data_IF_234812681355
#
_entry.id   IF_234812681355
#
_cell.length_a   1.000
_cell.length_b   1.000
_cell.length_c   1.000
_cell.angle_alpha   90.00
_cell.angle_beta   90.00
_cell.angle_gamma   90.00
#
_symmetry.space_group_name_H-M   'P 1'
#
loop_
_entity.id
_entity.type
_entity.pdbx_description
1 polymer ?
#
# COMPACT_ATOMS: atom_id res chain seq x y z
N UNK A 1 -71.13 0.38 43.02
CA UNK A 1 -70.45 1.02 41.54
C UNK A 1 -69.22 1.43 41.32
N UNK A 2 -68.21 0.93 41.33
CA UNK A 2 -66.56 0.97 40.98
C UNK A 2 -66.45 0.92 39.32
N UNK A 3 -66.07 1.87 39.23
CA UNK A 3 -65.22 1.64 37.64
C UNK A 3 -64.24 1.85 37.70
N UNK A 4 -63.58 0.89 37.59
CA UNK A 4 -62.03 0.62 37.25
C UNK A 4 -62.03 1.18 35.69
N UNK A 5 -60.58 2.17 35.49
CA UNK A 5 -60.03 2.60 34.36
C UNK A 5 -58.70 1.95 34.18
N UNK A 6 -59.04 1.45 32.90
CA UNK A 6 -57.64 0.65 32.75
C UNK A 6 -57.02 1.65 31.76
N UNK A 7 -55.87 1.88 32.41
CA UNK A 7 -54.84 2.70 31.93
C UNK A 7 -54.08 1.41 30.94
N UNK A 8 -54.37 1.96 29.23
CA UNK A 8 -53.13 0.92 28.35
C UNK A 8 -51.66 1.83 28.21
N UNK A 9 -50.84 1.27 29.15
CA UNK A 9 -49.94 1.97 28.48
C UNK A 9 -48.96 1.52 27.38
N UNK A 10 -49.35 2.38 26.07
CA UNK A 10 -48.56 1.91 24.93
C UNK A 10 -47.24 1.68 25.16
N UNK A 11 -46.68 0.77 25.24
CA UNK A 11 -44.95 0.44 24.99
C UNK A 11 -44.88 0.26 23.99
N UNK A 12 -43.90 1.94 23.17
CA UNK A 12 -43.32 2.06 22.17
C UNK A 12 -41.95 1.51 22.37
N UNK A 13 -41.70 -0.03 22.11
CA UNK A 13 -40.75 -0.56 21.33
C UNK A 13 -39.84 0.29 19.86
N UNK A 14 -38.67 1.11 20.49
CA UNK A 14 -37.85 1.17 19.19
C UNK A 14 -36.92 0.38 19.11
N UNK A 15 -37.14 -0.11 18.29
CA UNK A 15 -36.44 -1.72 17.89
C UNK A 15 -35.43 -0.57 16.90
N UNK A 16 -34.18 -0.19 17.88
CA UNK A 16 -33.15 0.03 17.03
C UNK A 16 -32.58 -1.14 16.37
N UNK A 17 -32.86 -1.06 15.58
CA UNK A 17 -32.24 -2.16 14.21
C UNK A 17 -30.65 -1.79 14.27
N UNK A 18 -30.03 -2.40 14.55
CA UNK A 18 -28.56 -2.52 14.85
C UNK A 18 -28.59 -3.22 13.18
N UNK A 19 -28.49 -2.53 12.26
CA UNK A 19 -27.85 -2.92 10.87
C UNK A 19 -26.62 -3.89 11.36
N UNK A 20 -26.68 -4.80 11.09
CA UNK A 20 -25.21 -5.53 11.41
C UNK A 20 -24.76 -4.87 10.00
N UNK A 21 -23.53 -4.11 9.81
CA UNK A 21 -23.04 -3.95 9.00
C UNK A 21 -22.73 -4.76 7.58
N UNK A 22 -22.09 -5.22 7.03
CA UNK A 22 -22.26 -6.33 6.19
C UNK A 22 -20.80 -5.91 6.16
N UNK A 23 -19.88 -6.75 6.39
CA UNK A 23 -18.57 -6.96 6.00
C UNK A 23 -18.51 -6.38 4.66
N UNK A 24 -16.83 -6.16 4.08
CA UNK A 24 -16.49 -5.58 3.17
C UNK A 24 -17.38 -4.84 2.09
N UNK A 25 -18.24 -3.85 2.12
CA UNK A 25 -19.35 -3.34 1.56
C UNK A 25 -18.95 -1.88 1.12
N UNK A 26 -19.62 -1.39 -0.41
CA UNK A 26 -19.73 -0.46 -0.48
C UNK A 26 -20.97 -0.03 -1.14
N UNK A 27 -21.03 1.27 -0.97
CA UNK A 27 -22.55 1.99 -1.43
C UNK A 27 -22.90 3.08 -2.01
N UNK A 28 -23.04 3.38 -3.19
CA UNK A 28 -22.48 4.46 -4.04
C UNK A 28 -22.42 4.61 -5.46
N UNK A 29 -22.18 5.76 -6.40
CA UNK A 29 -21.71 5.20 -7.73
C UNK A 29 -20.64 5.99 -8.07
N UNK A 30 -20.35 5.45 -9.27
CA UNK A 30 -19.10 6.08 -10.07
C UNK A 30 -19.82 6.67 -11.41
N UNK A 31 -19.96 8.02 -11.98
CA UNK A 31 -20.65 8.34 -12.72
C UNK A 31 -19.38 8.82 -13.73
N UNK A 32 -19.45 8.31 -15.30
CA UNK A 32 -18.90 8.57 -16.26
C UNK A 32 -19.59 8.90 -17.68
N UNK A 33 -19.03 10.21 -17.58
CA UNK A 33 -19.75 11.03 -19.06
C UNK A 33 -21.03 10.57 -18.97
N UNK A 34 -21.42 10.90 -17.72
CA UNK A 34 -23.56 10.92 -17.24
C UNK A 34 -23.80 9.60 -17.41
N UNK A 35 -23.25 8.36 -17.63
CA UNK A 35 -23.56 7.07 -17.03
C UNK A 35 -22.85 6.65 -15.27
N UNK A 36 -24.33 6.17 -14.78
CA UNK A 36 -23.79 5.83 -13.33
C UNK A 36 -23.71 4.37 -13.14
N UNK A 37 -22.50 4.14 -12.53
CA UNK A 37 -22.49 2.40 -12.02
C UNK A 37 -22.65 2.36 -10.52
N UNK A 38 -23.33 1.50 -9.78
CA UNK A 38 -23.40 1.47 -8.59
C UNK A 38 -22.00 0.19 -8.15
N UNK A 39 -21.58 1.23 -6.99
CA UNK A 39 -20.09 0.01 -6.36
C UNK A 39 -20.57 -0.29 -5.12
N UNK A 40 -20.72 -1.88 -5.00
CA UNK A 40 -21.02 -2.83 -4.24
C UNK A 40 -20.08 -3.15 -3.17
N UNK A 41 -18.87 -3.71 -3.97
CA UNK A 41 -18.09 -4.29 -2.85
C UNK A 41 -16.40 -3.30 -2.63
N UNK A 42 -15.98 -3.26 -1.32
CA UNK A 42 -14.96 -2.70 -0.95
C UNK A 42 -13.82 -4.13 -0.63
N UNK A 43 -12.82 -3.73 -1.02
CA UNK A 43 -11.82 -4.51 -0.66
C UNK A 43 -10.29 -3.26 0.27
N UNK A 44 -9.36 -4.19 0.84
CA UNK A 44 -8.48 -3.34 1.18
C UNK A 44 -6.73 -3.95 1.25
N UNK A 45 -6.14 -3.86 0.35
CA UNK A 45 -4.83 -4.31 0.44
C UNK A 45 -3.85 -3.08 1.58
N UNK A 46 -3.65 -4.04 2.12
CA UNK A 46 -2.90 -3.65 3.83
C UNK A 46 -1.47 -3.43 3.44
N UNK A 47 -1.06 -2.52 3.52
CA UNK A 47 0.61 -2.15 3.69
C UNK A 47 1.12 -1.75 5.28
N UNK A 48 2.28 -2.12 5.93
CA UNK A 48 2.46 -1.19 7.34
C UNK A 48 2.50 -0.06 7.17
N UNK A 49 2.51 1.24 6.47
CA UNK A 49 2.12 2.31 6.55
C UNK A 49 0.55 2.64 5.71
N UNK A 50 0.67 2.09 4.72
CA UNK A 50 -0.96 2.12 4.15
C UNK A 50 -1.77 1.33 3.77
N UNK A 51 -3.01 1.86 3.54
CA UNK A 51 -3.93 0.77 2.82
C UNK A 51 -4.46 1.36 1.15
N UNK A 52 -4.54 0.79 0.63
CA UNK A 52 -4.81 0.65 -0.78
C UNK A 52 -6.38 0.33 -0.88
N UNK A 53 -7.34 1.08 -1.01
CA UNK A 53 -8.83 0.77 -0.71
C UNK A 53 -9.55 0.33 -1.97
N UNK A 54 -10.32 -0.31 -2.13
CA UNK A 54 -10.81 -0.81 -3.80
C UNK A 54 -12.12 -1.13 -3.28
N UNK A 55 -12.97 -0.16 -4.46
CA UNK A 55 -14.47 -0.13 -4.66
C UNK A 55 -14.95 -0.40 -5.99
N UNK A 56 -15.42 -1.81 -6.42
CA UNK A 56 -16.23 -1.97 -7.63
C UNK A 56 -17.39 -2.32 -7.32
N UNK A 57 -17.64 -2.60 -8.71
CA UNK A 57 -19.18 -2.38 -9.16
C UNK A 57 -19.78 -4.22 -8.90
N UNK A 58 -18.76 -5.05 -8.66
CA UNK A 58 -19.07 -6.74 -9.02
C UNK A 58 -17.66 -7.29 -7.92
N UNK A 59 -17.98 -8.70 -7.88
CA UNK A 59 -17.29 -8.88 -6.95
C UNK A 59 -15.60 -9.57 -7.76
N UNK A 60 -14.66 -9.23 -7.34
CA UNK A 60 -13.48 -9.57 -7.97
C UNK A 60 -12.53 -10.48 -6.82
N UNK A 61 -11.43 -11.33 -7.55
CA UNK A 61 -10.70 -12.14 -7.46
C UNK A 61 -9.41 -11.66 -5.69
N UNK A 62 -9.52 -11.70 -4.93
CA UNK A 62 -8.53 -11.17 -4.22
C UNK A 62 -6.88 -11.18 -4.94
N UNK A 63 -6.37 -11.95 -5.78
CA UNK A 63 -5.51 -11.57 -6.62
C UNK A 63 -5.25 -10.64 -7.33
N UNK A 64 -6.29 -10.47 -7.93
CA UNK A 64 -6.53 -9.51 -8.76
C UNK A 64 -6.72 -7.40 -8.11
N UNK A 65 -6.49 -7.72 -6.99
CA UNK A 65 -6.36 -6.85 -5.78
C UNK A 65 -5.08 -6.47 -5.80
N UNK A 66 -4.40 -4.77 -6.47
CA UNK A 66 -5.43 -3.67 -6.95
C UNK A 66 -4.70 -4.03 -8.50
N UNK A 67 -3.74 -4.85 -9.00
CA UNK A 67 -2.86 -4.78 -10.12
C UNK A 67 -3.39 -5.46 -11.02
N UNK A 68 -4.46 -6.32 -10.98
CA UNK A 68 -5.07 -6.85 -11.88
C UNK A 68 -6.17 -6.31 -12.37
N UNK A 69 -6.90 -5.04 -11.57
CA UNK A 69 -8.22 -4.37 -12.55
C UNK A 69 -8.00 -3.61 -13.59
N UNK A 70 -6.87 -3.71 -14.11
CA UNK A 70 -6.55 -2.79 -15.20
C UNK A 70 -6.90 -3.73 -16.34
N UNK A 71 -6.44 -4.98 -16.21
CA UNK A 71 -7.29 -5.76 -17.36
C UNK A 71 -9.03 -6.26 -17.12
N UNK A 72 -9.70 -6.61 -15.98
CA UNK A 72 -10.30 -6.60 -15.71
C UNK A 72 -10.68 -5.27 -16.78
N UNK A 73 -10.68 -4.02 -16.37
CA UNK A 73 -11.65 -3.19 -16.40
C UNK A 73 -11.55 -3.00 -18.11
N UNK A 74 -10.40 -3.02 -18.87
CA UNK A 74 -10.21 -3.11 -20.37
C UNK A 74 -11.48 -4.16 -20.73
N UNK A 75 -11.23 -5.29 -20.53
CA UNK A 75 -12.60 -6.36 -20.80
C UNK A 75 -13.87 -6.00 -20.54
N UNK A 76 -14.11 -4.86 -19.93
CA UNK A 76 -15.63 -4.45 -19.52
C UNK A 76 -16.03 -4.90 -18.07
N UNK A 77 -14.93 -6.20 -17.52
CA UNK A 77 -15.55 -6.57 -16.45
C UNK A 77 -15.38 -6.55 -15.23
N UNK A 78 -14.80 -4.99 -14.66
CA UNK A 78 -15.05 -3.86 -13.77
C UNK A 78 -15.33 -2.58 -13.78
N UNK A 79 -15.49 -2.17 -12.83
CA UNK A 79 -15.24 -0.51 -12.95
C UNK A 79 -15.02 -0.23 -11.23
N UNK A 80 -14.36 0.36 -11.38
CA UNK A 80 -13.38 0.67 -9.92
C UNK A 80 -13.13 1.81 -9.49
N UNK A 81 -12.69 2.61 -8.33
CA UNK A 81 -12.09 3.36 -7.53
C UNK A 81 -11.26 2.98 -6.60
N UNK A 82 -9.88 3.40 -6.17
CA UNK A 82 -8.75 2.54 -6.13
C UNK A 82 -8.20 3.73 -5.46
N UNK A 83 -8.10 3.70 -4.16
CA UNK A 83 -7.24 4.79 -3.74
C UNK A 83 -6.05 4.51 -2.53
N UNK A 84 -5.48 5.55 -2.05
CA UNK A 84 -4.69 4.75 -0.95
C UNK A 84 -5.00 6.22 0.48
N UNK A 85 -4.85 5.69 1.40
CA UNK A 85 -4.83 5.99 2.67
C UNK A 85 -4.01 5.99 3.75
N UNK A 86 -2.77 6.77 4.22
CA UNK A 86 -2.41 6.59 5.29
C UNK A 86 -3.12 6.06 6.90
N UNK A 87 -2.69 5.30 7.30
CA UNK A 87 -2.86 4.84 9.13
C UNK A 87 -2.68 5.67 9.86
N UNK A 88 -1.15 6.38 9.44
CA UNK A 88 -1.04 7.68 10.53
C UNK A 88 -1.96 9.07 10.11
N UNK A 89 -2.01 9.22 9.23
CA UNK A 89 -2.66 10.76 9.28
C UNK A 89 -3.95 10.87 8.74
N UNK A 90 -4.38 9.35 8.55
CA UNK A 90 -5.63 9.25 7.96
C UNK A 90 -6.51 9.66 6.72
N UNK A 91 -5.55 10.54 5.87
CA UNK A 91 -5.65 11.42 4.80
C UNK A 91 -5.43 10.12 3.52
N UNK A 92 -5.94 10.82 2.24
CA UNK A 92 -5.51 10.42 0.90
C UNK A 92 -3.86 10.87 1.12
N UNK A 93 -3.29 9.76 0.65
CA UNK A 93 -1.72 9.53 0.42
C UNK A 93 -1.31 9.66 -1.08
N UNK A 94 0.07 10.41 -1.74
CA UNK A 94 0.55 9.93 -2.98
C UNK A 94 0.56 8.84 -3.26
N UNK A 95 -0.01 7.68 -3.35
CA UNK A 95 -0.21 6.38 -3.84
C UNK A 95 -0.90 5.74 -5.14
N UNK A 96 -1.78 4.67 -5.05
CA UNK A 96 -2.26 4.43 -6.01
C UNK A 96 -3.47 4.83 -6.11
N UNK A 97 -3.52 5.74 -6.38
CA UNK A 97 -4.79 6.81 -6.83
C UNK A 97 -5.05 6.52 -8.45
N UNK A 98 -6.74 5.83 -8.39
CA UNK A 98 -6.70 5.32 -9.90
C UNK A 98 -8.50 5.27 -10.41
N UNK A 99 -8.92 5.76 -11.09
CA UNK A 99 -10.65 5.05 -11.40
C UNK A 99 -10.35 3.78 -12.76
N UNK A 100 -10.55 2.92 -12.53
CA UNK A 100 -11.15 1.82 -13.53
C UNK A 100 -12.35 1.85 -14.25
N UNK A 101 -12.32 1.59 -15.61
CA UNK A 101 -13.22 2.12 -16.39
C UNK A 101 -12.89 1.52 -17.98
N UNK A 102 -13.60 0.62 -18.66
CA UNK A 102 -13.73 0.58 -20.07
C UNK A 102 -13.46 1.71 -21.00
N UNK A 103 -14.42 2.66 -20.67
CA UNK A 103 -13.99 3.37 -21.13
C UNK A 103 -12.68 4.46 -21.46
N UNK A 104 -11.67 4.02 -20.63
CA UNK A 104 -10.20 4.52 -20.52
C UNK A 104 -9.25 3.12 -21.21
N UNK A 105 -10.05 1.66 -21.74
CA UNK A 105 -9.34 1.00 -22.18
C UNK A 105 -8.60 -0.04 -20.73
N UNK A 106 -8.99 0.25 -19.58
CA UNK A 106 -8.61 0.03 -18.16
C UNK A 106 -8.44 1.09 -16.69
N UNK A 107 -7.62 2.01 -17.30
CA UNK A 107 -7.28 2.81 -16.10
C UNK A 107 -7.35 4.11 -16.31
N UNK A 108 -7.17 5.38 -15.63
CA UNK A 108 -7.55 6.35 -15.19
C UNK A 108 -6.49 6.86 -14.26
N UNK A 109 -5.35 7.21 -14.32
CA UNK A 109 -3.89 6.94 -13.50
C UNK A 109 -4.65 8.47 -11.97
N UNK A 110 -5.95 8.58 -11.84
CA UNK A 110 -6.23 9.69 -10.56
C UNK A 110 -7.51 9.61 -10.72
N UNK A 111 -8.10 9.91 -9.41
CA UNK A 111 -9.20 9.94 -8.89
C UNK A 111 -9.65 11.60 -8.97
N UNK A 112 -9.20 12.10 -9.89
CA UNK A 112 -9.36 14.01 -9.25
C UNK A 112 -9.41 14.65 -8.14
N UNK A 113 -10.39 15.35 -7.99
CA UNK A 113 -10.46 16.02 -6.39
C UNK A 113 -11.42 15.41 -5.61
N UNK A 114 -10.81 14.10 -5.23
CA UNK A 114 -11.73 13.36 -4.46
C UNK A 114 -11.28 13.58 -2.78
N UNK A 115 -12.44 13.64 -2.48
CA UNK A 115 -12.23 14.03 -0.60
C UNK A 115 -12.67 12.75 -0.15
N UNK A 116 -11.61 12.53 1.28
CA UNK A 116 -11.85 11.60 1.71
C UNK A 116 -12.66 11.79 2.97
N UNK A 117 -13.77 11.19 3.87
CA UNK A 117 -14.22 11.42 5.20
C UNK A 117 -14.12 10.25 5.46
N UNK A 118 -13.12 9.74 7.05
CA UNK A 118 -13.22 8.53 7.43
C UNK A 118 -14.14 8.94 8.59
N UNK A 119 -15.21 8.06 9.21
CA UNK A 119 -16.02 7.62 10.14
C UNK A 119 -15.08 6.77 11.44
N UNK A 120 -14.32 5.95 10.65
CA UNK A 120 -13.60 4.86 11.30
C UNK A 120 -12.70 4.43 10.64
N UNK A 121 -11.33 4.53 11.68
CA UNK A 121 -9.87 3.77 11.04
C UNK A 121 -9.04 3.48 12.46
N UNK A 122 -9.21 2.02 12.74
CA UNK A 122 -8.47 1.55 13.84
C UNK A 122 -8.08 0.05 13.18
N UNK A 123 -7.52 -0.51 13.98
CA UNK A 123 -6.93 -2.33 14.03
C UNK A 123 -7.79 -2.95 13.32
N UNK A 124 -9.03 -2.56 13.40
CA UNK A 124 -10.03 -3.85 12.95
C UNK A 124 -10.84 -3.33 11.25
N UNK A 125 -10.82 -1.99 11.09
CA UNK A 125 -12.07 -1.66 9.91
C UNK A 125 -11.65 0.09 10.04
N UNK A 126 -11.65 -0.25 8.43
CA UNK A 126 -11.49 1.31 7.75
C UNK A 126 -13.31 1.51 7.45
N UNK A 127 -13.46 2.58 7.93
CA UNK A 127 -14.79 3.29 7.38
C UNK A 127 -14.61 4.51 6.89
N UNK A 128 -15.22 4.91 5.70
CA UNK A 128 -15.78 5.91 5.32
C UNK A 128 -16.54 6.62 4.03
N UNK A 129 -16.54 7.42 3.58
CA UNK A 129 -16.79 7.74 2.45
C UNK A 129 -15.85 8.67 1.19
N UNK A 130 -15.54 8.37 -0.05
CA UNK A 130 -15.25 8.84 -0.82
C UNK A 130 -16.07 9.67 -1.90
N UNK A 131 -15.22 10.77 -1.90
CA UNK A 131 -16.48 11.88 -3.10
C UNK A 131 -15.38 12.85 -4.05
N UNK A 132 -16.07 13.28 -5.27
CA UNK A 132 -15.94 14.13 -5.12
C UNK A 132 -16.85 15.56 -5.40
N UNK A 133 -16.28 16.97 -5.10
CA UNK A 133 -17.63 18.03 -4.55
C UNK A 133 -18.08 18.10 -5.96
N UNK A 134 -17.38 18.37 -7.17
CA UNK A 134 -18.02 18.77 -8.20
C UNK A 134 -17.61 17.33 -9.15
N UNK A 135 -17.97 17.67 -10.81
CA UNK A 135 -17.85 16.69 -11.63
C UNK A 135 -16.33 17.06 -12.29
N UNK A 136 -15.19 16.32 -12.48
CA UNK A 136 -14.35 16.30 -12.94
C UNK A 136 -13.86 16.13 -14.26
N UNK A 137 -12.85 16.94 -14.94
CA UNK A 137 -12.71 16.61 -16.65
C UNK A 137 -11.50 15.89 -16.30
N UNK A 138 -11.12 14.96 -17.59
CA UNK A 138 -10.45 14.34 -17.87
C UNK A 138 -9.60 13.99 -19.35
N UNK A 139 -9.31 15.23 -20.26
CA UNK A 139 -9.31 14.74 -22.01
C UNK A 139 -10.91 15.57 -21.66
N UNK A 140 -11.63 14.45 -22.97
CA UNK A 140 -12.65 14.66 -23.12
C UNK A 140 -13.98 13.48 -22.52
N UNK A 141 -12.93 13.57 -21.14
CA UNK A 141 -13.99 12.43 -20.70
C UNK A 141 -14.20 12.96 -18.99
N UNK A 142 -16.09 12.89 -18.68
CA UNK A 142 -16.46 13.83 -17.12
C UNK A 142 -16.46 12.61 -16.47
N UNK A 143 -16.31 12.99 -15.12
CA UNK A 143 -16.23 11.66 -13.93
C UNK A 143 -16.81 12.61 -12.70
N UNK A 144 -17.44 11.92 -12.01
CA UNK A 144 -17.71 11.83 -10.57
C UNK A 144 -17.90 10.80 -9.75
N UNK A 145 -18.20 10.90 -8.44
CA UNK A 145 -18.65 9.94 -7.81
C UNK A 145 -18.98 10.12 -6.29
N UNK A 146 -19.34 9.55 -5.30
CA UNK A 146 -19.89 9.12 -3.98
C UNK A 146 -20.28 7.74 -3.70
N UNK A 147 -19.64 7.64 -2.85
CA UNK A 147 -19.34 6.22 -2.46
C UNK A 147 -19.08 5.87 -0.75
N UNK A 148 -20.43 5.63 -0.06
CA UNK A 148 -19.73 5.18 1.42
C UNK A 148 -19.24 4.26 1.48
N UNK A 149 -18.10 3.43 1.83
CA UNK A 149 -17.53 2.43 2.14
C UNK A 149 -17.28 1.73 3.95
N UNK A 150 -17.41 0.25 4.20
CA UNK A 150 -17.01 -0.38 5.21
C UNK A 150 -16.03 -1.56 5.21
N UNK A 151 -14.98 -1.60 5.41
CA UNK A 151 -13.71 -2.76 5.11
C UNK A 151 -13.47 -3.11 6.64
N UNK A 152 -13.25 -4.52 6.81
CA UNK A 152 -12.88 -5.15 7.55
C UNK A 152 -11.22 -5.07 7.29
N UNK A 153 -10.30 -4.75 8.72
CA UNK A 153 -8.95 -5.19 8.06
C UNK A 153 -8.17 -5.94 9.12
N UNK A 154 -7.60 -7.04 8.26
CA UNK A 154 -6.82 -8.03 9.05
C UNK A 154 -5.86 -7.57 10.13
N UNK A 155 -5.40 -8.76 11.03
CA UNK A 155 -4.50 -8.20 11.67
C UNK A 155 -2.76 -7.37 10.72
N UNK A 156 -2.73 -6.21 11.14
CA UNK A 156 -1.67 -5.66 10.51
C UNK A 156 -0.39 -6.74 10.36
N UNK A 157 -0.43 -6.84 8.90
CA UNK A 157 0.93 -8.05 8.43
C UNK A 157 1.86 -7.60 9.32
N UNK A 158 2.37 -8.43 9.80
CA UNK A 158 3.82 -8.05 10.73
C UNK A 158 4.65 -8.55 9.78
N UNK A 159 5.88 -7.65 8.95
CA UNK A 159 7.05 -7.72 8.56
C UNK A 159 7.20 -9.33 9.64
N UNK A 160 7.41 -9.91 8.81
CA UNK A 160 8.20 -11.48 9.72
C UNK A 160 9.73 -10.98 8.95
N UNK A 161 10.68 -10.74 9.96
CA UNK A 161 11.39 -10.89 9.92
C UNK A 161 12.53 -11.76 8.72
N UNK A 162 13.11 -11.55 7.61
CA UNK A 162 13.52 -12.63 6.98
C UNK A 162 15.52 -13.11 7.23
N UNK A 163 15.67 -14.17 7.24
CA UNK A 163 16.62 -14.29 7.64
C UNK A 163 17.40 -14.45 6.22
N UNK A 164 18.33 -13.76 6.23
CA UNK A 164 19.85 -13.71 4.84
C UNK A 164 20.64 -14.48 4.99
N UNK A 165 21.11 -15.43 4.18
CA UNK A 165 22.20 -15.79 4.14
C UNK A 165 23.39 -14.71 3.17
N UNK A 166 24.58 -14.66 4.14
CA UNK A 166 25.16 -13.21 3.53
C UNK A 166 27.08 -13.74 3.44
N UNK A 167 27.39 -14.14 2.24
CA UNK A 167 28.79 -14.76 1.90
C UNK A 167 29.79 -13.09 1.43
N UNK A 168 30.79 -13.80 1.75
CA UNK A 168 32.18 -12.70 0.74
C UNK A 168 31.81 -11.13 1.63
N UNK A 169 31.33 -11.00 3.24
CA UNK A 169 31.69 -9.61 3.61
C UNK A 169 33.17 -9.57 4.33
N UNK A 170 34.37 -9.81 3.82
CA UNK A 170 35.36 -10.23 4.24
C UNK A 170 36.10 -8.19 5.06
N UNK A 171 35.75 -7.62 3.99
CA UNK A 171 36.62 -6.29 3.76
C UNK A 171 35.64 -5.27 4.56
N UNK A 172 36.03 -3.93 5.25
CA UNK A 172 35.11 -2.80 6.01
C UNK A 172 33.50 -2.46 5.39
N UNK A 173 33.57 -2.29 3.94
CA UNK A 173 32.48 -1.56 3.27
C UNK A 173 31.67 -2.82 3.07
N UNK A 174 32.34 -3.76 2.99
CA UNK A 174 31.38 -5.47 2.43
C UNK A 174 30.51 -5.66 3.64
N UNK A 175 31.26 -5.48 4.94
CA UNK A 175 30.36 -5.99 6.52
C UNK A 175 29.53 -4.83 6.59
N UNK A 176 29.67 -3.34 6.25
CA UNK A 176 28.83 -2.64 6.70
C UNK A 176 27.30 -2.55 6.01
N UNK A 177 27.76 -2.95 4.56
CA UNK A 177 26.76 -3.50 3.38
C UNK A 177 26.46 -4.69 3.97
N UNK A 178 26.65 -5.64 4.91
CA UNK A 178 25.79 -7.26 5.14
C UNK A 178 24.85 -6.76 6.62
N UNK A 179 25.59 -5.90 7.13
CA UNK A 179 24.69 -4.96 8.53
C UNK A 179 23.57 -4.27 7.92
N UNK A 180 23.64 -3.57 6.95
CA UNK A 180 22.70 -2.69 6.15
C UNK A 180 21.25 -3.73 5.67
N UNK A 181 22.14 -4.69 5.19
CA UNK A 181 21.11 -5.54 4.38
C UNK A 181 20.28 -6.57 5.30
N UNK A 182 20.86 -7.14 6.27
CA UNK A 182 20.22 -7.60 7.82
C UNK A 182 18.89 -6.90 8.26
N UNK A 183 19.25 -5.34 8.89
CA UNK A 183 18.50 -4.61 8.75
C UNK A 183 16.96 -4.29 7.91
N UNK A 184 17.35 -4.32 6.74
CA UNK A 184 16.41 -4.18 5.76
C UNK A 184 15.83 -5.40 5.83
N UNK A 185 16.28 -6.20 5.63
CA UNK A 185 15.16 -7.95 5.21
C UNK A 185 15.09 -7.85 6.77
N UNK A 186 14.78 -7.59 7.86
CA UNK A 186 14.66 -7.94 9.40
C UNK A 186 13.58 -6.43 9.54
N UNK A 187 13.14 -5.79 8.52
CA UNK A 187 12.40 -4.85 9.56
C UNK A 187 12.68 -3.44 10.01
N UNK A 188 13.97 -3.52 10.61
CA UNK A 188 13.95 -2.77 11.47
C UNK A 188 14.49 -1.69 11.14
N UNK A 189 13.74 -0.52 11.26
CA UNK A 189 13.71 0.92 10.63
C UNK A 189 14.98 1.53 11.52
N UNK A 190 15.10 1.70 12.59
CA UNK A 190 15.98 2.35 13.75
C UNK A 190 17.33 1.97 13.55
N UNK A 191 17.61 0.87 12.94
CA UNK A 191 18.98 0.24 12.45
C UNK A 191 19.15 0.17 11.12
N UNK A 192 18.15 0.21 10.19
CA UNK A 192 18.28 0.49 9.11
C UNK A 192 19.20 1.89 8.71
N UNK A 193 18.30 2.99 9.39
CA UNK A 193 18.31 4.59 9.37
C UNK A 193 20.40 4.68 10.00
N UNK A 194 20.58 3.73 10.61
CA UNK A 194 22.19 3.72 11.00
C UNK A 194 23.01 3.62 9.67
N UNK A 195 22.85 2.77 8.84
CA UNK A 195 23.49 2.35 7.92
C UNK A 195 23.17 2.92 6.64
N UNK A 196 22.23 4.09 6.68
CA UNK A 196 22.33 4.70 5.60
C UNK A 196 22.78 5.68 5.38
N UNK A 197 23.45 6.20 4.20
CA UNK A 197 23.99 7.75 3.77
C UNK A 197 23.17 8.87 4.76
N UNK A 198 24.03 10.15 5.04
CA UNK A 198 23.17 11.04 5.74
C UNK A 198 22.22 11.98 4.80
N UNK A 199 22.44 11.71 3.64
CA UNK A 199 21.66 12.38 2.80
C UNK A 199 20.15 11.79 2.37
N UNK A 200 20.47 10.39 2.84
CA UNK A 200 19.27 9.70 2.29
C UNK A 200 18.44 10.16 3.62
N UNK A 201 18.95 9.62 4.48
CA UNK A 201 18.52 9.88 5.88
C UNK A 201 17.40 11.19 5.88
N UNK A 202 18.00 12.01 5.14
CA UNK A 202 17.41 13.53 5.63
C UNK A 202 16.50 13.83 4.40
N UNK A 203 16.01 13.07 3.46
CA UNK A 203 15.55 12.78 2.08
C UNK A 203 14.06 11.64 2.83
N UNK A 204 14.75 11.01 2.78
CA UNK A 204 13.25 9.60 3.46
C UNK A 204 12.73 10.22 5.19
N UNK A 205 11.15 10.43 4.57
CA UNK A 205 10.48 10.04 6.14
C UNK A 205 10.03 8.68 5.82
N UNK A 206 9.13 8.94 7.13
CA UNK A 206 8.89 7.13 7.58
C UNK A 206 8.80 6.50 6.64
N UNK A 207 7.52 7.18 5.67
CA UNK A 207 6.97 5.87 4.83
C UNK A 207 7.49 5.69 3.68
N UNK A 208 8.29 6.73 3.15
CA UNK A 208 9.46 6.65 2.50
C UNK A 208 10.43 4.87 2.67
N UNK A 209 10.61 4.76 4.27
CA UNK A 209 11.55 3.94 4.77
C UNK A 209 10.50 2.32 4.71
N UNK A 210 9.66 2.66 5.32
CA UNK A 210 8.75 1.85 4.86
C UNK A 210 8.08 1.07 3.68
N UNK A 211 8.36 1.94 2.80
CA UNK A 211 7.92 1.34 1.58
C UNK A 211 9.22 0.36 0.86
N UNK A 212 10.50 1.00 1.39
CA UNK A 212 11.29 0.55 0.60
C UNK A 212 11.50 -0.88 1.62
N UNK A 213 11.11 -0.60 3.17
CA UNK A 213 10.87 -2.26 3.55
C UNK A 213 10.57 -3.50 2.97
N UNK A 214 8.82 -2.81 2.75
CA UNK A 214 7.88 -3.62 2.04
C UNK A 214 8.31 -4.48 0.48
N UNK A 215 8.92 -3.22 0.10
CA UNK A 215 9.34 -3.38 -1.58
C UNK A 215 10.20 -4.68 -1.42
N UNK A 216 11.28 -4.38 -0.88
CA UNK A 216 12.78 -5.10 -0.51
C UNK A 216 12.38 -6.80 -0.17
N UNK A 217 11.42 -6.60 1.29
CA UNK A 217 10.85 -7.79 1.88
C UNK A 217 10.16 -8.96 0.50
N UNK A 218 9.45 -8.28 -0.76
CA UNK A 218 9.30 -8.69 -1.90
C UNK A 218 9.73 -9.64 -3.54
N UNK A 219 10.70 -8.18 -3.31
CA UNK A 219 11.99 -8.49 -4.16
C UNK A 219 13.13 -8.77 -4.56
N UNK A 220 13.99 -8.67 -3.27
CA UNK A 220 15.07 -8.36 -3.15
C UNK A 220 15.79 -10.16 -2.63
N UNK A 221 17.23 -10.42 -2.93
CA UNK A 221 17.26 -12.08 -2.49
C UNK A 221 17.10 -12.13 -1.08
N UNK A 222 16.94 -13.59 -0.90
CA UNK A 222 17.57 -14.31 0.48
C UNK A 222 18.58 -14.81 0.75
N UNK A 223 19.50 -14.86 -0.42
CA UNK A 223 20.67 -15.37 -0.31
C UNK A 223 21.18 -14.19 -1.21
N UNK A 224 22.72 -14.00 -0.17
CA UNK A 224 23.31 -12.59 -0.98
C UNK A 224 25.30 -13.42 -0.68
N UNK A 225 25.14 -12.84 -1.76
CA UNK A 225 26.99 -13.00 -2.27
C UNK A 225 27.63 -11.88 -2.63
N UNK A 226 28.47 -11.05 -1.54
CA UNK A 226 29.16 -10.03 -1.97
C UNK A 226 30.57 -10.83 -3.35
N UNK A 227 30.69 -10.50 -4.46
CA UNK A 227 31.96 -10.55 -5.16
C UNK A 227 33.21 -9.68 -5.90
N UNK A 228 32.14 -8.33 -5.21
CA UNK A 228 33.62 -8.02 -5.49
C UNK A 228 33.51 -6.71 -5.08
N UNK A 229 35.04 -5.91 -4.12
CA UNK A 229 34.45 -4.28 -3.27
C UNK A 229 35.80 -3.18 -4.47
N UNK A 230 35.29 -2.01 -4.31
CA UNK A 230 36.06 -1.38 -5.17
C UNK A 230 36.53 -0.05 -3.98
N UNK A 231 37.06 0.10 -3.34
CA UNK A 231 37.16 1.40 -2.74
C UNK A 231 38.34 2.23 -3.20
N UNK A 232 37.75 3.72 -3.47
CA UNK A 232 38.49 5.03 -3.74
C UNK A 232 38.11 5.69 -2.82
N UNK A 233 39.04 6.19 -2.14
CA UNK A 233 38.98 7.25 -0.63
C UNK A 233 37.67 6.73 -0.21
N UNK A 234 37.12 7.96 0.05
CA UNK A 234 35.60 7.46 1.15
C UNK A 234 34.08 7.41 0.63
N UNK A 235 34.57 6.66 -0.95
CA UNK A 235 33.91 5.58 -1.67
C UNK A 235 33.85 4.47 -2.00
N UNK A 236 33.04 3.52 -2.20
CA UNK A 236 33.19 1.86 -2.36
C UNK A 236 32.03 1.57 -3.48
N UNK A 237 32.40 0.87 -3.99
CA UNK A 237 31.38 0.20 -5.52
C UNK A 237 31.29 -1.13 -5.00
N UNK A 238 30.35 -2.23 -4.18
CA UNK A 238 29.94 -2.98 -4.26
C UNK A 238 29.36 -3.98 -5.11
N UNK A 239 29.85 -5.20 -5.72
CA UNK A 239 29.17 -6.33 -6.57
C UNK A 239 28.88 -7.42 -6.00
N UNK A 240 27.43 -7.85 -5.94
CA UNK A 240 26.41 -8.84 -5.30
C UNK A 240 26.06 -9.62 -6.18
N UNK A 241 25.95 -10.95 -6.00
CA UNK A 241 24.56 -11.68 -6.56
C UNK A 241 23.62 -12.27 -5.59
N UNK A 242 22.43 -12.64 -6.05
CA UNK A 242 21.57 -12.88 -4.89
C UNK A 242 20.86 -14.39 -5.87
N UNK A 243 20.14 -14.58 -4.76
CA UNK A 243 19.15 -15.81 -5.49
C UNK A 243 17.82 -15.48 -4.10
N UNK A 244 16.46 -15.25 -5.05
CA UNK A 244 15.14 -15.32 -4.14
C UNK A 244 14.18 -17.00 -5.24
N UNK A 245 13.94 -17.31 -4.67
CA UNK A 245 13.25 -18.63 -5.25
C UNK A 245 13.57 -19.18 -6.46
N UNK A 246 14.71 -19.21 -6.45
CA UNK A 246 15.16 -19.91 -7.77
C UNK A 246 15.66 -18.75 -8.71
N UNK A 247 15.20 -17.43 -8.39
CA UNK A 247 16.01 -16.46 -9.82
C UNK A 247 17.02 -16.50 -9.10
N UNK A 248 17.80 -15.68 -10.28
CA UNK A 248 19.47 -14.95 -9.88
C UNK A 248 19.00 -13.53 -10.14
N UNK A 249 19.56 -12.58 -9.35
CA UNK A 249 20.44 -11.18 -9.39
C UNK A 249 21.26 -10.75 -9.12
N UNK A 250 21.60 -9.37 -9.29
CA UNK A 250 22.70 -9.28 -9.45
C UNK A 250 22.71 -7.68 -8.82
N UNK A 251 23.66 -7.69 -8.05
CA UNK A 251 23.17 -5.92 -7.23
C UNK A 251 24.98 -5.09 -7.36
N UNK A 252 24.35 -3.83 -7.74
CA UNK A 252 25.61 -3.16 -7.65
C UNK A 252 24.99 -1.88 -6.47
N UNK A 253 26.17 -1.55 -5.59
CA UNK A 253 26.10 -0.85 -4.09
C UNK A 253 27.02 0.48 -4.05
N UNK A 254 26.66 1.21 -3.97
CA UNK A 254 27.35 2.59 -3.39
C UNK A 254 26.94 2.64 -2.51
N UNK A 255 28.79 2.77 -1.20
CA UNK A 255 28.91 3.24 -0.03
C UNK A 255 29.26 4.57 -0.43
N UNK A 256 29.28 5.08 1.11
CA UNK A 256 30.00 6.38 1.96
C UNK A 256 30.87 5.97 2.56
N UNK A 257 32.23 6.81 3.03
CA UNK A 257 32.78 6.39 4.36
C UNK A 257 31.99 8.17 4.72
N UNK A 258 31.53 7.83 6.24
CA UNK A 258 30.70 9.29 6.96
C UNK A 258 31.33 9.13 8.18
N UNK A 259 31.92 10.14 8.94
CA UNK A 259 32.01 9.81 10.48
C UNK A 259 33.38 8.91 11.05
N UNK A 260 33.73 8.04 9.86
CA UNK A 260 34.52 6.75 10.24
C UNK A 260 33.90 5.35 10.16
N UNK A 261 32.47 5.84 9.33
CA UNK A 261 31.93 4.33 9.15
C UNK A 261 31.36 4.51 7.72
N UNK A 262 31.11 3.28 7.03
CA UNK A 262 30.66 2.97 5.87
C UNK A 262 29.25 3.09 6.15
N UNK A 263 28.65 4.14 4.96
CA UNK A 263 27.31 3.99 4.60
C UNK A 263 26.51 3.71 3.51
N UNK A 264 25.05 3.22 3.01
CA UNK A 264 24.90 2.85 2.06
C UNK A 264 23.98 4.03 1.32
N UNK A 265 24.57 4.33 0.16
CA UNK A 265 24.87 5.54 -0.70
C UNK A 265 23.31 5.04 -1.85
N UNK A 266 23.62 4.06 -2.45
CA UNK A 266 22.30 3.66 -3.45
C UNK A 266 22.72 1.82 -3.46
N UNK A 267 21.81 1.11 -3.08
CA UNK A 267 21.49 -0.23 -3.84
C UNK A 267 20.42 -0.48 -4.60
N UNK A 268 21.18 -1.52 -5.84
CA UNK A 268 20.25 -1.34 -7.10
C UNK A 268 20.29 -2.75 -7.34
N UNK A 269 19.37 -3.59 -7.27
CA UNK A 269 19.65 -4.98 -7.93
C UNK A 269 18.96 -5.33 -9.14
N UNK A 270 19.18 -6.09 -10.42
CA UNK A 270 18.18 -6.30 -11.13
C UNK A 270 18.45 -8.13 -11.54
N UNK A 271 17.28 -8.47 -11.73
CA UNK A 271 16.86 -9.78 -12.04
C UNK A 271 16.83 -10.21 -13.19
N UNK A 272 18.21 -11.10 -13.26
CA UNK A 272 18.67 -11.97 -14.64
C UNK A 272 17.14 -12.50 -15.06
N UNK A 273 16.42 -11.70 -16.22
CA UNK A 273 15.44 -12.36 -16.99
C UNK A 273 16.28 -13.41 -18.00
N UNK A 274 15.49 -14.73 -17.85
CA UNK A 274 15.57 -15.66 -18.87
C UNK A 274 15.36 -15.43 -20.36
#
# INVERSE_FOLDING_TARGET
MIRLSFCVAALVLLALSLQAVAENTASGALTVNGSSTELKHAYVDEGASDLIVVLTDRAVAQDDIPFGLSNLAAEDKVRAIVFTVSRETKELTPGLNAIYHPVWEGQLGTIGNGVLTLSKLDNNEIRGRISTPNENTFSKYKFSYEVSFAVKLGEPKKIEPLTVEIQGADDPPSKAYAEYYRALMSGDKDELRKHLASDIVKEADEETINMVIELTHTTNPTTLKITGSEVKGNEALLKAEGLRDGEKSTGSIEMKLEDGEWKVAKDSWKVKMK
#
